data_IF_071512171703
#
_entry.id   IF_071512171703
#
_cell.length_a   1.000
_cell.length_b   1.000
_cell.length_c   1.000
_cell.angle_alpha   90.00
_cell.angle_beta   90.00
_cell.angle_gamma   90.00
#
_symmetry.space_group_name_H-M   'P 1'
#
loop_
_entity.id
_entity.type
_entity.pdbx_description
1 polymer ?
#
# COMPACT_ATOMS: atom_id res chain seq x y z
N UNK A 1 -2.82 -13.48 2.46
CA UNK A 1 -2.41 -12.84 1.24
C UNK A 1 -3.60 -11.66 1.05
N UNK A 2 -4.52 -11.55 0.97
CA UNK A 2 -5.25 -10.70 0.78
C UNK A 2 -5.90 -9.24 1.60
N UNK A 3 -5.94 -9.60 3.26
CA UNK A 3 -5.98 -9.31 4.09
C UNK A 3 -5.00 -8.65 4.45
N UNK A 4 -3.16 -9.34 3.92
CA UNK A 4 -2.45 -8.42 4.22
C UNK A 4 -1.96 -7.21 3.28
N UNK A 5 -2.44 -7.78 1.91
CA UNK A 5 -2.08 -7.07 0.80
C UNK A 5 -2.76 -5.80 0.78
N UNK A 6 -4.43 -5.73 1.51
CA UNK A 6 -5.51 -4.80 1.35
C UNK A 6 -4.93 -4.04 2.80
N UNK A 7 -4.36 -4.29 3.86
CA UNK A 7 -3.83 -3.57 5.07
C UNK A 7 -2.44 -2.76 5.02
N UNK A 8 -1.98 -3.39 3.90
CA UNK A 8 -0.50 -2.51 3.66
C UNK A 8 -1.18 -1.79 2.30
N UNK A 9 -2.55 -1.99 1.44
CA UNK A 9 -2.75 -1.09 0.31
C UNK A 9 -2.81 0.51 1.29
N UNK A 10 -4.49 0.11 2.24
CA UNK A 10 -4.98 1.27 2.66
C UNK A 10 -3.81 1.90 3.58
N UNK A 11 -2.98 1.74 4.63
CA UNK A 11 -1.58 1.83 5.65
C UNK A 11 -0.67 3.38 5.02
N UNK A 12 -0.45 2.73 3.48
CA UNK A 12 0.66 3.63 2.61
C UNK A 12 -0.03 4.54 2.13
N UNK A 13 -1.49 4.43 1.07
CA UNK A 13 -2.47 5.26 0.65
C UNK A 13 -2.58 6.15 1.92
N UNK A 14 -3.19 5.61 3.19
CA UNK A 14 -3.19 7.13 4.08
C UNK A 14 -1.94 8.01 4.53
N UNK A 15 -0.68 7.10 4.21
CA UNK A 15 0.50 8.09 4.59
C UNK A 15 0.58 8.81 3.75
N UNK A 16 0.73 8.45 2.60
CA UNK A 16 0.99 9.32 1.27
C UNK A 16 -0.10 10.42 1.33
N UNK A 17 -1.15 10.20 1.66
CA UNK A 17 -2.51 11.16 1.59
C UNK A 17 -2.28 12.06 2.71
N UNK A 18 -1.82 11.96 3.66
CA UNK A 18 -1.30 13.05 4.56
C UNK A 18 -0.29 13.33 4.38
N UNK A 19 1.07 12.92 3.96
CA UNK A 19 2.21 13.45 2.66
C UNK A 19 1.71 14.54 2.13
N UNK A 20 0.45 14.54 0.73
CA UNK A 20 0.02 15.11 0.16
C UNK A 20 -0.14 16.14 0.48
N UNK A 21 -1.20 16.65 1.30
CA UNK A 21 -1.82 17.24 2.24
C UNK A 21 -1.01 18.46 3.18
N UNK A 22 0.08 17.65 3.51
CA UNK A 22 1.06 19.00 4.18
C UNK A 22 1.90 19.27 2.96
N UNK A 23 2.11 18.71 1.98
CA UNK A 23 3.14 18.96 0.76
C UNK A 23 2.27 20.14 -0.26
N UNK A 24 0.94 19.78 -0.53
CA UNK A 24 0.05 20.82 -1.53
C UNK A 24 -0.89 21.65 -0.66
N UNK A 25 -1.36 21.92 0.46
CA UNK A 25 -2.36 22.05 1.12
C UNK A 25 -4.03 21.31 0.93
N UNK A 26 -3.53 20.17 0.40
CA UNK A 26 -4.95 19.59 -0.48
C UNK A 26 -4.34 17.87 -0.70
N UNK A 27 -5.80 17.57 -0.20
CA UNK A 27 -5.73 15.72 -0.26
C UNK A 27 -5.82 15.56 -1.81
N UNK A 28 -5.02 14.75 -2.33
CA UNK A 28 -4.82 14.05 -3.78
C UNK A 28 -5.35 13.16 -3.93
N UNK A 29 -7.15 13.07 -4.19
CA UNK A 29 -7.88 12.15 -4.43
C UNK A 29 -7.25 10.74 -5.91
N UNK A 30 -6.85 11.85 -6.59
CA UNK A 30 -6.80 11.28 -8.37
C UNK A 30 -5.74 10.16 -8.14
N UNK A 31 -4.80 10.27 -7.27
CA UNK A 31 -3.52 9.52 -6.71
C UNK A 31 -4.10 8.18 -6.02
N UNK A 32 -5.58 7.92 -5.13
CA UNK A 32 -5.46 6.88 -4.41
C UNK A 32 -5.70 5.28 -4.96
N UNK A 33 -6.02 5.62 -6.07
CA UNK A 33 -6.27 4.28 -6.80
C UNK A 33 -4.30 3.45 -7.35
N UNK A 34 -4.03 4.35 -7.54
CA UNK A 34 -2.97 4.15 -8.00
C UNK A 34 -1.76 3.69 -7.27
N UNK A 35 -1.69 4.39 -5.89
CA UNK A 35 -0.89 4.62 -4.41
C UNK A 35 -1.67 3.30 -3.73
N UNK A 36 -2.80 2.91 -3.82
CA UNK A 36 -3.40 1.90 -3.45
C UNK A 36 -2.83 0.29 -3.96
N UNK A 37 -3.22 0.73 -4.86
CA UNK A 37 -2.77 -0.79 -5.82
C UNK A 37 -1.49 -1.02 -6.03
N UNK A 38 -0.65 -0.13 -5.82
CA UNK A 38 0.79 0.09 -5.72
C UNK A 38 1.21 -1.17 -4.54
N UNK A 39 0.55 -0.47 -3.30
CA UNK A 39 0.80 -0.57 -2.27
C UNK A 39 0.34 -2.24 -1.78
N UNK A 40 -0.71 -2.49 -2.34
CA UNK A 40 -1.15 -3.76 -2.06
C UNK A 40 -0.52 -4.90 -3.55
N UNK A 41 0.30 -4.79 -4.12
CA UNK A 41 0.29 -5.50 -4.90
C UNK A 41 2.08 -5.55 -4.56
N UNK A 42 2.55 -4.84 -3.91
CA UNK A 42 3.95 -5.10 -3.13
C UNK A 42 3.78 -5.75 -1.90
N UNK A 43 2.46 -5.65 -0.80
CA UNK A 43 2.09 -6.30 0.19
C UNK A 43 1.78 -7.69 0.01
N UNK A 44 0.83 -7.92 -1.66
CA UNK A 44 0.89 -9.38 -1.92
C UNK A 44 2.07 -10.08 -1.83
N UNK A 45 3.19 -9.38 -2.90
CA UNK A 45 4.78 -9.79 -3.05
C UNK A 45 5.23 -9.99 -2.22
N UNK A 46 5.52 -8.97 -1.13
CA UNK A 46 6.40 -9.27 0.10
C UNK A 46 5.53 -10.66 0.89
N UNK A 47 4.48 -10.91 1.48
CA UNK A 47 3.69 -12.44 1.92
C UNK A 47 4.36 -13.67 0.84
N UNK A 48 3.76 -13.45 -0.21
CA UNK A 48 4.27 -14.64 -1.24
C UNK A 48 6.12 -14.79 -1.03
N UNK A 49 6.79 -14.23 -1.37
CA UNK A 49 8.16 -14.15 -0.90
C UNK A 49 8.73 -14.78 0.41
N UNK A 50 7.79 -14.29 1.76
CA UNK A 50 8.15 -14.50 2.84
C UNK A 50 7.57 -15.54 3.27
N UNK A 51 6.28 -15.84 3.03
CA UNK A 51 5.73 -17.46 3.11
C UNK A 51 6.51 -18.60 1.97
N UNK A 52 6.97 -18.18 0.99
CA UNK A 52 7.90 -19.40 -0.03
C UNK A 52 9.06 -19.45 0.76
N UNK A 53 9.72 -18.54 1.06
CA UNK A 53 10.79 -18.74 2.19
C UNK A 53 10.59 -19.35 3.11
N UNK A 54 9.98 -19.65 4.05
CA UNK A 54 9.70 -20.33 5.20
C UNK A 54 9.50 -21.55 4.94
N UNK A 55 8.82 -22.24 4.03
CA UNK A 55 8.59 -23.68 3.60
C UNK A 55 9.89 -24.57 2.84
N UNK A 56 10.71 -23.69 2.79
CA UNK A 56 12.50 -24.03 2.07
C UNK A 56 12.77 -24.36 3.76
#
# INVERSE_FOLDING_TARGET
>A
MLKVALRNGVMFTLVLLVISYFKNGMINYKWIPIWFLFFAATGALRYYYMNKKSKE
#
